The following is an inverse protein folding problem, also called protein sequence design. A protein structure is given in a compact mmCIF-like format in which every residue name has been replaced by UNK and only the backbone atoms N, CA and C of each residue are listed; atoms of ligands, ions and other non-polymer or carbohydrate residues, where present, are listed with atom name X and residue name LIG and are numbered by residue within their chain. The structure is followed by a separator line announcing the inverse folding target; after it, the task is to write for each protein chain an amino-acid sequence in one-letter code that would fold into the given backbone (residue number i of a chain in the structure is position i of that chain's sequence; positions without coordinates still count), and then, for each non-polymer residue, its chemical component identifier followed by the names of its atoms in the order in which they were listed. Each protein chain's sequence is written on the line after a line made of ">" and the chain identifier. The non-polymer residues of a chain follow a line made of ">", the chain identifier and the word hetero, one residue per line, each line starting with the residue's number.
data_IF_324675031102
#
_entry.id   IF_324675031102
#
_cell.length_a   1.000
_cell.length_b   1.000
_cell.length_c   1.000
_cell.angle_alpha   90.00
_cell.angle_beta   90.00
_cell.angle_gamma   90.00
#
_symmetry.space_group_name_H-M   'P 1'
#
loop_
_entity.id
_entity.type
_entity.pdbx_description
1 polymer ?
#
# COMPACT_ATOMS: atom_id res chain seq x y z
N UNK A 1 29.16 -12.98 26.18
CA UNK A 1 27.57 -13.72 25.53
C UNK A 1 27.42 -12.43 24.54
N UNK A 2 27.41 -12.99 23.58
CA UNK A 2 26.25 -11.66 22.70
C UNK A 2 24.71 -12.17 23.31
N UNK A 3 24.22 -10.48 24.00
CA UNK A 3 22.83 -10.77 24.17
C UNK A 3 21.94 -11.24 22.83
N UNK A 4 21.45 -12.46 23.05
CA UNK A 4 20.44 -12.73 21.61
C UNK A 4 19.65 -11.64 21.68
N UNK A 5 19.70 -10.90 20.50
CA UNK A 5 18.14 -10.11 20.53
C UNK A 5 16.92 -11.25 20.51
N UNK A 6 15.95 -10.42 21.59
CA UNK A 6 14.40 -11.16 21.12
C UNK A 6 13.73 -10.51 20.49
N UNK A 7 12.99 -11.10 19.83
CA UNK A 7 12.24 -10.87 19.01
C UNK A 7 10.67 -10.15 19.74
N UNK A 8 10.90 -8.80 19.27
CA UNK A 8 9.22 -8.61 20.06
C UNK A 8 8.25 -7.71 18.94
N UNK A 9 8.88 -7.90 17.54
CA UNK A 9 7.99 -7.50 16.68
C UNK A 9 7.41 -8.46 15.91
N UNK A 10 5.57 -7.84 16.54
CA UNK A 10 4.12 -8.76 16.08
C UNK A 10 3.95 -8.71 14.82
N UNK A 11 4.85 -7.47 14.22
CA UNK A 11 4.13 -7.11 12.27
C UNK A 11 4.95 -7.31 11.65
N UNK A 12 4.41 -7.53 10.41
CA UNK A 12 5.15 -7.50 8.92
C UNK A 12 5.94 -5.95 8.91
N UNK A 13 6.83 -5.51 8.86
CA UNK A 13 7.44 -4.25 8.57
C UNK A 13 6.56 -3.57 7.79
N UNK A 14 5.50 -2.86 7.64
CA UNK A 14 4.71 -1.75 7.25
C UNK A 14 3.46 -2.29 7.14
N UNK A 15 3.37 -3.34 7.84
CA UNK A 15 2.21 -4.27 8.03
C UNK A 15 0.92 -4.03 9.65
N UNK A 16 1.77 -3.02 10.23
CA UNK A 16 1.76 -2.60 11.68
C UNK A 16 -0.01 -1.85 11.36
N UNK A 17 -1.20 -1.93 12.15
CA UNK A 17 -2.21 -1.51 12.08
C UNK A 17 -2.54 0.00 12.27
N UNK A 18 -2.73 0.55 11.75
CA UNK A 18 -3.02 2.11 11.78
C UNK A 18 -3.20 2.15 13.18
N UNK A 19 -2.70 3.29 14.16
CA UNK A 19 -3.46 3.38 15.75
C UNK A 19 -4.87 4.36 15.89
N UNK A 20 -5.06 3.85 16.54
CA UNK A 20 -6.89 5.04 17.04
C UNK A 20 -6.22 6.56 17.06
N UNK A 21 -5.01 6.42 17.57
CA UNK A 21 -4.75 8.26 17.48
C UNK A 21 -4.65 8.83 15.94
N UNK A 22 -3.60 7.38 14.67
CA UNK A 22 -3.37 7.85 13.78
C UNK A 22 -4.48 7.92 12.88
N UNK A 23 -5.44 7.46 13.35
CA UNK A 23 -7.03 6.93 12.34
C UNK A 23 -7.44 8.29 12.43
N UNK A 24 -7.55 8.57 14.04
CA UNK A 24 -8.85 9.69 13.85
C UNK A 24 -8.13 11.43 13.15
N UNK A 25 -6.74 11.46 13.13
CA UNK A 25 -6.14 11.98 12.31
C UNK A 25 -6.31 11.81 10.86
N UNK A 26 -6.36 11.05 10.28
CA UNK A 26 -5.91 10.70 9.23
C UNK A 26 -7.71 11.07 8.69
N UNK A 27 -8.67 10.47 9.24
CA UNK A 27 -10.13 10.33 8.69
C UNK A 27 -10.09 12.11 8.95
N UNK A 28 -10.32 12.74 9.90
CA UNK A 28 -10.14 14.76 9.84
C UNK A 28 -9.85 15.00 8.49
N UNK A 29 -8.22 14.62 7.97
CA UNK A 29 -7.58 15.28 7.38
C UNK A 29 -8.21 14.83 5.65
N UNK A 30 -8.69 13.59 5.60
CA UNK A 30 -9.19 12.95 4.43
C UNK A 30 -10.66 13.25 4.30
N UNK A 31 -11.62 13.93 4.92
CA UNK A 31 -13.12 14.50 5.54
C UNK A 31 -13.30 15.92 5.02
N UNK A 32 -11.75 16.47 5.62
CA UNK A 32 -11.83 17.95 5.13
C UNK A 32 -11.38 18.18 4.11
N UNK A 33 -10.52 17.75 2.77
CA UNK A 33 -10.65 17.64 1.68
C UNK A 33 -11.48 17.11 0.91
N UNK A 34 -12.29 16.25 1.08
CA UNK A 34 -13.40 15.89 0.88
C UNK A 34 -14.50 16.94 0.89
N UNK A 35 -14.77 17.60 1.60
CA UNK A 35 -15.44 18.38 1.83
C UNK A 35 -15.73 19.52 1.06
N UNK A 36 -14.02 20.28 1.21
CA UNK A 36 -13.82 21.69 0.11
C UNK A 36 -13.80 20.88 -1.23
N UNK A 37 -13.41 19.37 -1.61
CA UNK A 37 -13.69 19.26 -3.18
C UNK A 37 -15.49 19.27 -3.51
N UNK A 38 -16.42 18.90 -2.44
CA UNK A 38 -17.50 18.94 -3.20
C UNK A 38 -18.03 20.46 -2.89
N UNK A 39 -17.98 20.83 -1.43
CA UNK A 39 -19.06 21.78 -0.92
C UNK A 39 -18.10 23.57 -1.39
N UNK A 40 -16.80 23.65 -1.88
CA UNK A 40 -15.91 24.85 -2.06
C UNK A 40 -16.18 25.63 -0.94
N UNK A 41 -16.86 25.36 -0.01
CA UNK A 41 -17.51 26.11 1.06
C UNK A 41 -16.94 26.28 2.56
N UNK A 42 -16.05 25.01 2.48
CA UNK A 42 -15.43 25.47 3.98
C UNK A 42 -13.77 26.24 3.78
N UNK A 43 -12.96 26.54 4.34
CA UNK A 43 -11.65 26.93 3.94
C UNK A 43 -10.62 25.69 4.66
N UNK A 44 -9.66 25.65 3.57
CA UNK A 44 -8.77 24.21 3.79
C UNK A 44 -7.96 24.74 4.99
N UNK A 45 -7.95 23.77 5.83
CA UNK A 45 -6.73 23.94 6.75
C UNK A 45 -5.26 23.68 6.42
N UNK A 46 -4.08 24.70 6.28
CA UNK A 46 -2.90 23.69 6.03
C UNK A 46 -2.69 22.91 6.75
N UNK A 47 -3.02 22.33 7.94
CA UNK A 47 -2.14 21.24 8.16
C UNK A 47 -3.15 19.95 8.95
N UNK A 48 -4.08 20.10 7.97
CA UNK A 48 -5.26 18.54 7.11
C UNK A 48 -4.18 18.24 5.85
N UNK A 49 -3.85 19.49 5.07
CA UNK A 49 -3.09 19.02 4.17
C UNK A 49 -1.68 18.93 4.26
N UNK A 50 -1.14 18.95 5.40
CA UNK A 50 0.40 18.64 5.87
C UNK A 50 0.15 17.24 6.10
N UNK A 51 -0.92 16.96 7.00
CA UNK A 51 -1.00 15.49 7.16
C UNK A 51 -1.42 14.37 6.34
N UNK A 52 -2.26 14.87 5.17
CA UNK A 52 -2.36 14.25 4.20
C UNK A 52 -1.23 14.03 3.02
N UNK A 53 -0.56 14.99 2.83
CA UNK A 53 0.69 14.55 2.11
C UNK A 53 1.99 13.61 3.10
N UNK A 54 1.82 14.09 3.97
CA UNK A 54 2.91 12.60 5.11
C UNK A 54 1.75 11.30 4.65
N UNK A 55 0.66 10.93 4.83
CA UNK A 55 -0.22 9.69 4.42
C UNK A 55 0.60 9.55 2.92
N UNK A 56 0.91 10.15 1.94
CA UNK A 56 0.80 9.75 0.33
C UNK A 56 2.86 9.68 0.86
N UNK A 57 3.24 9.96 1.02
CA UNK A 57 5.29 10.54 1.39
C UNK A 57 5.20 8.73 2.18
N UNK A 58 4.49 8.70 3.16
CA UNK A 58 4.76 7.46 4.39
C UNK A 58 4.29 6.20 3.05
N UNK A 59 3.77 6.00 1.95
CA UNK A 59 3.29 5.04 1.06
C UNK A 59 4.33 5.14 0.13
N UNK A 60 4.87 6.27 0.00
CA UNK A 60 6.58 6.22 -1.44
C UNK A 60 7.11 5.65 -1.03
N UNK A 61 7.55 6.25 0.49
CA UNK A 61 8.93 6.19 0.95
C UNK A 61 9.26 4.61 2.07
N UNK A 62 8.00 4.20 2.20
CA UNK A 62 7.50 2.93 2.93
C UNK A 62 8.83 2.33 3.83
N UNK A 63 8.85 3.61 4.59
CA UNK A 63 9.79 4.25 5.61
C UNK A 63 8.84 4.03 7.46
N UNK A 64 7.71 3.61 7.60
CA UNK A 64 6.79 3.28 8.87
C UNK A 64 6.05 2.04 8.74
N UNK A 65 6.11 2.14 10.05
CA UNK A 65 5.51 0.28 10.83
C UNK A 65 4.62 0.54 9.27
N UNK A 66 3.52 1.08 9.64
CA UNK A 66 2.03 0.90 8.96
C UNK A 66 1.74 1.33 7.51
N UNK A 67 2.83 1.44 6.72
CA UNK A 67 3.08 1.94 5.29
C UNK A 67 1.96 1.19 4.46
N UNK A 68 1.66 0.25 4.23
CA UNK A 68 1.35 -0.28 3.43
C UNK A 68 -0.31 -1.02 3.97
N UNK A 69 -0.85 -0.67 5.53
CA UNK A 69 -1.71 -0.56 5.88
C UNK A 69 -2.82 0.48 5.55
N UNK A 70 -2.02 1.79 5.58
CA UNK A 70 -2.08 2.90 5.16
C UNK A 70 -2.53 3.18 3.23
N UNK A 71 -1.52 2.47 2.65
CA UNK A 71 -1.72 2.02 0.92
C UNK A 71 -2.66 1.28 0.70
N UNK A 72 -3.00 0.33 1.62
CA UNK A 72 -4.30 -0.67 1.24
C UNK A 72 -5.49 0.61 1.88
N UNK A 73 -5.36 1.29 2.37
CA UNK A 73 -6.66 2.23 2.79
C UNK A 73 -6.76 3.21 1.43
N UNK A 74 -6.04 3.71 1.13
CA UNK A 74 -6.11 4.23 -0.04
C UNK A 74 -6.39 3.58 -1.34
N UNK A 75 -6.49 2.35 -1.65
CA UNK A 75 -6.97 1.34 -2.59
C UNK A 75 -6.06 1.23 -3.30
N UNK A 76 -4.46 0.87 -3.07
CA UNK A 76 -3.14 0.97 -3.24
C UNK A 76 -2.84 1.81 -4.93
N UNK A 77 -3.06 2.97 -5.24
CA UNK A 77 -2.79 3.92 -5.82
C UNK A 77 -0.92 3.44 -6.22
N UNK A 78 -0.62 4.28 -7.46
CA UNK A 78 0.58 3.66 -7.79
C UNK A 78 1.68 4.59 -7.29
N UNK A 79 3.08 3.77 -6.74
CA UNK A 79 3.65 5.26 -6.22
C UNK A 79 4.38 6.36 -7.08
N UNK A 80 3.86 6.40 -8.34
CA UNK A 80 4.23 7.48 -9.23
C UNK A 80 3.10 8.71 -9.21
N UNK A 81 1.87 8.24 -8.79
CA UNK A 81 0.77 9.02 -9.17
C UNK A 81 0.80 9.45 -7.48
N UNK A 82 0.85 8.78 -6.32
CA UNK A 82 1.12 9.32 -5.06
C UNK A 82 2.18 9.95 -4.76
N UNK A 83 3.28 9.95 -5.25
CA UNK A 83 4.73 11.30 -5.55
C UNK A 83 3.90 12.19 -5.70
N UNK A 84 3.35 12.43 -7.06
CA UNK A 84 2.79 13.60 -7.93
C UNK A 84 1.63 14.20 -7.01
N UNK A 85 0.68 13.38 -6.31
CA UNK A 85 -0.15 13.48 -5.36
C UNK A 85 0.61 14.80 -4.05
N UNK A 86 1.30 14.21 -3.74
CA UNK A 86 2.09 14.74 -2.29
C UNK A 86 2.80 15.71 -2.58
N UNK A 87 3.61 15.88 -3.74
CA UNK A 87 3.92 17.50 -4.85
C UNK A 87 2.58 18.09 -4.95
N UNK A 88 2.02 17.74 -5.28
CA UNK A 88 0.51 18.83 -5.31
C UNK A 88 0.43 19.46 -4.13
N UNK A 89 -0.09 18.56 -2.82
CA UNK A 89 -0.95 18.93 -1.99
C UNK A 89 0.81 20.02 -1.18
N UNK A 90 2.05 19.79 -1.47
CA UNK A 90 2.50 21.22 -1.26
C UNK A 90 2.22 22.42 -1.66
N UNK A 91 1.71 22.40 -3.00
CA UNK A 91 1.72 23.42 -3.77
C UNK A 91 0.12 24.12 -3.34
N UNK A 92 -0.60 23.23 -3.03
CA UNK A 92 -2.07 23.43 -2.10
C UNK A 92 -2.01 24.30 -1.44
N UNK A 93 -1.34 23.42 -0.23
CA UNK A 93 -0.76 24.66 1.45
C UNK A 93 -0.26 25.65 0.76
N UNK A 94 0.79 25.85 0.05
CA UNK A 94 1.24 27.41 -0.28
C UNK A 94 -0.09 28.12 -0.82
N UNK A 95 -0.64 27.67 -1.69
CA UNK A 95 -1.56 28.47 -2.73
C UNK A 95 -2.84 28.78 -1.40
N UNK A 96 -2.86 28.25 -0.38
CA UNK A 96 -4.15 28.60 0.71
C UNK A 96 -3.07 29.47 1.51
N UNK A 97 -1.76 29.36 1.85
CA UNK A 97 -1.31 30.66 3.07
C UNK A 97 -1.44 31.92 2.41
N UNK A 98 -1.29 31.85 0.88
CA UNK A 98 -1.34 32.54 0.22
C UNK A 98 -2.54 33.96 0.07
N UNK A 99 -3.57 32.82 0.00
CA UNK A 99 -5.01 33.37 -0.43
C UNK A 99 -5.01 33.48 -1.46
N UNK A 100 -4.09 32.52 -2.57
CA UNK A 100 -4.25 32.59 -4.00
C UNK A 100 -5.30 31.35 -4.42
N UNK A 101 -6.41 31.70 -4.34
CA UNK A 101 -7.85 31.31 -4.88
C UNK A 101 -7.94 30.46 -6.08
N UNK A 102 -6.93 31.48 -7.37
CA UNK A 102 -7.18 30.62 -8.65
C UNK A 102 -5.99 29.68 -8.71
N UNK A 103 -4.94 29.84 -7.94
CA UNK A 103 -4.16 29.28 -8.32
C UNK A 103 -4.95 27.68 -7.16
N UNK A 104 -5.06 28.01 -6.22
CA UNK A 104 -5.71 27.06 -5.44
C UNK A 104 -6.78 26.15 -6.33
N UNK A 105 -7.53 26.54 -7.00
CA UNK A 105 -8.90 25.90 -7.95
C UNK A 105 -7.48 24.97 -9.36
N UNK A 106 -7.34 25.69 -9.49
CA UNK A 106 -6.38 24.80 -10.55
C UNK A 106 -5.00 23.91 -10.37
N UNK A 107 -4.63 23.72 -8.97
CA UNK A 107 -4.15 22.26 -8.35
C UNK A 107 -5.33 21.50 -7.93
N UNK A 108 -6.38 21.97 -7.77
CA UNK A 108 -7.56 20.75 -7.03
C UNK A 108 -8.09 20.08 -8.30
N UNK A 109 -8.09 20.90 -9.04
CA UNK A 109 -8.61 20.17 -10.31
C UNK A 109 -7.61 18.91 -10.65
N UNK A 110 -5.79 19.39 -11.02
CA UNK A 110 -5.42 18.66 -11.15
C UNK A 110 -5.09 17.49 -10.41
N UNK A 111 -5.02 17.11 -8.88
CA UNK A 111 -5.23 16.32 -8.07
C UNK A 111 -6.36 15.25 -8.35
N UNK A 112 -7.25 15.69 -8.46
CA UNK A 112 -8.79 15.41 -8.65
C UNK A 112 -8.47 14.08 -10.20
N UNK A 113 -7.74 14.67 -11.11
CA UNK A 113 -7.49 14.39 -12.25
C UNK A 113 -6.84 13.02 -11.74
N UNK A 114 -6.02 13.11 -10.88
CA UNK A 114 -5.18 12.16 -10.60
C UNK A 114 -5.19 10.69 -9.79
N UNK A 115 -6.80 10.77 -9.44
CA UNK A 115 -7.39 9.85 -8.88
C UNK A 115 -7.64 10.12 -7.26
N UNK A 116 -7.17 11.29 -6.78
CA UNK A 116 -7.20 11.93 -5.59
C UNK A 116 -8.59 11.63 -4.72
N UNK A 117 -9.67 11.94 -5.62
CA UNK A 117 -11.16 11.77 -4.74
C UNK A 117 -11.39 10.29 -4.12
N UNK A 118 -11.02 9.47 -5.41
CA UNK A 118 -11.24 7.99 -5.21
C UNK A 118 -10.56 7.29 -4.13
N UNK A 119 -9.01 7.77 -3.94
CA UNK A 119 -8.10 7.34 -3.00
C UNK A 119 -8.72 7.93 -1.32
N UNK A 120 -9.47 8.73 -1.32
CA UNK A 120 -9.71 9.20 0.02
C UNK A 120 -11.10 8.54 0.01
N UNK A 121 -11.74 8.63 -0.94
CA UNK A 121 -13.45 8.01 -0.79
C UNK A 121 -12.74 6.26 -0.01
N UNK A 122 -12.02 5.46 -0.84
CA UNK A 122 -11.38 4.32 -0.70
C UNK A 122 -10.94 4.35 1.17
N UNK A 123 -10.49 5.45 1.31
CA UNK A 123 -9.74 5.49 2.32
C UNK A 123 -10.77 5.90 3.89
N UNK A 124 -12.31 6.80 3.85
CA UNK A 124 -13.37 6.60 4.26
C UNK A 124 -14.24 5.46 4.33
N UNK A 125 -14.14 5.01 3.07
CA UNK A 125 -14.93 3.79 3.06
C UNK A 125 -14.36 2.69 3.84
N UNK A 126 -13.97 2.26 5.07
CA UNK A 126 -13.32 1.36 5.41
C UNK A 126 -14.05 -0.21 4.59
N UNK A 127 -12.35 0.00 3.67
CA UNK A 127 -13.08 -1.07 2.32
C UNK A 127 -13.81 -1.96 2.18
N UNK A 128 -15.13 -1.50 1.84
CA UNK A 128 -15.90 -2.30 1.38
C UNK A 128 -15.39 -3.73 1.00
N UNK A 129 -16.15 -4.70 1.47
CA UNK A 129 -15.27 -6.30 1.09
C UNK A 129 -15.89 -6.74 -0.37
N UNK A 130 -15.38 -6.19 -0.95
CA UNK A 130 -15.19 -6.86 -2.73
C UNK A 130 -15.44 -8.28 -2.21
N UNK A 131 -17.01 -8.69 -2.66
CA UNK A 131 -16.99 -9.84 -3.16
C UNK A 131 -16.57 -10.03 -4.42
N UNK A 132 -16.09 -10.51 -4.48
CA UNK A 132 -14.99 -10.88 -5.83
C UNK A 132 -15.82 -11.77 -6.59
N UNK A 133 -16.68 -11.94 -7.25
CA UNK A 133 -17.31 -12.81 -8.36
C UNK A 133 -15.89 -12.94 -9.51
N UNK A 134 -15.51 -14.26 -9.71
CA UNK A 134 -14.72 -14.44 -10.95
C UNK A 134 -13.13 -14.40 -10.23
N UNK A 135 -12.07 -14.89 -11.25
CA UNK A 135 -11.02 -15.28 -10.90
C UNK A 135 -9.88 -13.95 -10.31
N UNK A 136 -10.45 -12.81 -10.34
CA UNK A 136 -9.73 -11.51 -10.15
C UNK A 136 -9.09 -11.69 -8.27
N UNK A 137 -7.92 -11.55 -8.80
CA UNK A 137 -7.42 -11.12 -7.21
C UNK A 137 -5.61 -10.29 -7.16
N UNK A 138 -5.06 -10.57 -6.27
CA UNK A 138 -3.73 -10.31 -5.97
C UNK A 138 -2.91 -11.11 -6.25
N UNK A 139 -1.82 -11.07 -6.94
CA UNK A 139 -0.60 -11.91 -6.38
C UNK A 139 0.58 -10.48 -5.55
N UNK A 140 1.32 -11.26 -4.70
CA UNK A 140 1.78 -10.88 -3.58
C UNK A 140 3.30 -10.95 -3.86
N UNK A 141 4.37 -10.37 -2.91
CA UNK A 141 5.62 -11.06 -2.91
C UNK A 141 5.97 -10.05 -1.83
N UNK A 142 6.08 -11.79 -0.98
CA UNK A 142 6.47 -11.22 0.77
C UNK A 142 7.87 -11.84 1.16
N UNK A 143 8.76 -10.76 2.16
CA UNK A 143 10.08 -11.45 2.30
C UNK A 143 10.03 -11.32 4.04
N UNK A 144 10.67 -11.61 4.75
CA UNK A 144 11.04 -11.04 6.04
C UNK A 144 12.70 -10.19 5.82
N UNK A 145 12.46 -9.16 6.67
CA UNK A 145 14.59 -8.16 6.71
C UNK A 145 15.13 -9.39 6.81
N UNK A 146 15.27 -10.31 7.68
CA UNK A 146 16.55 -11.01 7.67
C UNK A 146 16.69 -11.90 6.36
N UNK A 147 15.23 -11.87 5.84
CA UNK A 147 16.19 -13.08 4.09
C UNK A 147 15.43 -12.06 3.21
N UNK A 148 16.00 -11.16 2.58
CA UNK A 148 15.79 -10.24 1.76
C UNK A 148 15.12 -11.48 0.53
N UNK A 149 15.83 -12.17 -0.07
CA UNK A 149 15.78 -13.10 -1.08
C UNK A 149 15.56 -14.11 -1.07
N UNK A 150 15.31 -14.79 0.02
CA UNK A 150 13.76 -15.57 -0.21
C UNK A 150 12.70 -15.12 0.25
N UNK A 151 11.87 -15.11 -1.17
CA UNK A 151 10.64 -14.34 -1.29
C UNK A 151 9.66 -15.34 -1.16
N UNK A 152 8.58 -15.48 -0.72
CA UNK A 152 7.09 -16.13 -0.87
C UNK A 152 6.25 -15.18 -1.69
N UNK A 153 5.90 -15.88 -2.58
CA UNK A 153 5.14 -15.82 -3.72
C UNK A 153 3.79 -16.57 -3.92
N UNK A 154 3.10 -15.97 -3.95
CA UNK A 154 1.46 -16.52 -4.09
C UNK A 154 -0.07 -15.42 -4.28
N UNK A 155 -0.81 -15.80 -4.26
CA UNK A 155 -2.64 -15.56 -4.69
C UNK A 155 -2.88 -14.98 -3.55
N UNK A 156 -4.35 -14.01 -3.52
CA UNK A 156 -5.69 -13.71 -2.47
C UNK A 156 -6.61 -12.96 -3.67
N UNK A 157 -7.94 -13.44 -3.19
CA UNK A 157 -9.07 -12.59 -4.02
C UNK A 157 -9.86 -11.97 -2.76
N UNK A 158 -8.95 -11.91 -1.84
CA UNK A 158 -9.03 -11.39 -0.65
C UNK A 158 -8.16 -10.00 -0.46
N UNK A 159 -8.20 -9.62 1.25
CA UNK A 159 -7.36 -8.47 1.31
C UNK A 159 -6.33 -9.15 1.45
N UNK A 160 -5.01 -8.41 0.95
CA UNK A 160 -3.67 -8.77 0.94
C UNK A 160 -3.00 -9.01 2.84
N UNK A 161 -3.10 -7.97 3.12
CA UNK A 161 -3.09 -7.24 4.35
C UNK A 161 -3.98 -8.60 5.68
N UNK A 162 -5.00 -9.37 5.10
CA UNK A 162 -6.03 -10.19 6.07
C UNK A 162 -4.49 -11.65 5.53
N UNK A 163 -4.43 -12.26 4.35
CA UNK A 163 -3.41 -13.01 3.57
C UNK A 163 -2.27 -13.03 4.52
N UNK A 164 -1.72 -11.87 4.67
CA UNK A 164 -0.25 -11.94 5.26
C UNK A 164 -0.50 -12.02 6.80
N UNK A 165 -1.48 -11.29 7.36
CA UNK A 165 -1.60 -11.73 8.83
C UNK A 165 -1.76 -13.73 9.33
N UNK A 166 -2.67 -13.92 8.11
CA UNK A 166 -2.82 -15.51 8.53
C UNK A 166 -1.53 -16.31 8.41
N UNK A 167 -0.65 -15.70 7.48
CA UNK A 167 0.30 -16.19 7.34
C UNK A 167 1.50 -15.85 8.23
N UNK A 168 1.51 -15.04 8.79
CA UNK A 168 2.40 -14.83 10.01
C UNK A 168 1.84 -15.33 11.03
N UNK A 169 0.61 -15.29 11.31
CA UNK A 169 -0.13 -16.56 12.67
C UNK A 169 0.17 -17.86 12.45
N UNK A 170 1.11 -18.75 11.43
CA UNK A 170 1.58 -19.86 11.55
C UNK A 170 2.05 -20.18 12.55
N UNK A 171 2.72 -20.95 13.29
CA UNK A 171 3.98 -21.34 14.11
C UNK A 171 5.12 -21.43 14.42
N UNK A 172 5.36 -21.94 12.13
CA UNK A 172 6.48 -22.31 11.75
C UNK A 172 6.99 -21.11 11.66
N UNK A 173 6.72 -19.58 11.95
CA UNK A 173 7.04 -18.52 11.19
C UNK A 173 7.76 -17.74 12.51
N UNK A 174 9.25 -17.41 11.98
CA UNK A 174 10.33 -17.02 13.41
C UNK A 174 10.15 -15.36 13.24
N UNK A 175 10.23 -15.08 11.76
CA UNK A 175 9.73 -13.12 11.32
C UNK A 175 8.88 -13.19 10.59
N UNK A 176 7.70 -12.43 10.95
CA UNK A 176 6.60 -11.93 10.67
C UNK A 176 6.85 -11.61 9.28
N UNK A 177 6.49 -11.87 8.00
CA UNK A 177 6.36 -11.17 6.65
C UNK A 177 6.04 -10.08 6.53
N UNK A 178 6.35 -9.36 5.75
CA UNK A 178 6.29 -8.13 5.02
C UNK A 178 6.04 -8.03 3.47
N UNK A 179 4.65 -7.51 3.08
CA UNK A 179 4.56 -6.99 1.59
C UNK A 179 5.29 -6.53 0.93
N UNK A 180 6.03 -6.95 -0.02
CA UNK A 180 7.61 -6.05 -0.67
C UNK A 180 6.62 -5.35 -1.98
N UNK A 181 5.62 -6.11 -2.34
CA UNK A 181 4.82 -5.82 -3.63
C UNK A 181 3.92 -6.46 -3.61
N UNK A 182 2.66 -5.72 -4.02
CA UNK A 182 1.31 -6.48 -5.28
C UNK A 182 1.09 -6.21 -6.22
N UNK A 183 0.43 -6.82 -6.99
CA UNK A 183 0.26 -6.01 -8.13
C UNK A 183 -1.74 -7.33 -8.50
N UNK A 184 -2.87 -6.41 -8.58
CA UNK A 184 -3.78 -6.83 -8.72
C UNK A 184 -3.83 -7.27 -10.41
N UNK A 185 -4.59 -8.27 -10.62
CA UNK A 185 -4.76 -9.34 -11.70
C UNK A 185 -6.01 -9.62 -12.16
N UNK A 186 -6.67 -9.68 -13.27
CA UNK A 186 -8.17 -10.23 -13.70
C UNK A 186 -8.16 -11.86 -13.14
N UNK A 187 -7.04 -12.59 -13.52
CA UNK A 187 -7.08 -13.99 -13.12
C UNK A 187 -5.85 -14.87 -11.99
N UNK A 188 -5.81 -14.37 -11.30
CA UNK A 188 -4.91 -14.55 -9.77
C UNK A 188 -4.39 -15.94 -9.84
N UNK A 189 -5.21 -16.67 -10.03
CA UNK A 189 -4.95 -18.54 -10.07
C UNK A 189 -4.36 -19.04 -11.91
N UNK A 190 -4.57 -18.19 -12.81
CA UNK A 190 -3.97 -18.55 -13.74
C UNK A 190 -2.70 -17.87 -13.95
N UNK A 191 -2.17 -16.59 -13.31
CA UNK A 191 -1.27 -15.68 -12.96
C UNK A 191 -0.27 -16.17 -11.78
N UNK A 192 -1.32 -16.67 -11.29
CA UNK A 192 -0.12 -17.38 -10.51
C UNK A 192 0.87 -18.68 -10.75
N UNK A 193 -0.27 -19.04 -11.46
CA UNK A 193 0.41 -20.62 -12.02
C UNK A 193 1.64 -20.17 -13.05
N UNK A 194 1.35 -19.73 -14.21
CA UNK A 194 2.67 -18.72 -14.65
C UNK A 194 3.41 -18.60 -14.09
N UNK A 195 3.63 -17.36 -13.29
CA UNK A 195 4.66 -16.88 -12.62
C UNK A 195 5.40 -18.33 -12.01
N UNK A 196 4.81 -19.27 -11.31
CA UNK A 196 5.35 -20.44 -10.67
C UNK A 196 6.07 -21.43 -11.30
N UNK A 197 5.49 -21.68 -13.00
CA UNK A 197 6.15 -22.00 -13.80
C UNK A 197 7.58 -21.29 -14.51
N UNK A 198 7.28 -20.17 -14.47
CA UNK A 198 8.91 -19.34 -14.98
C UNK A 198 9.84 -19.30 -13.94
N UNK A 199 9.45 -19.38 -12.65
CA UNK A 199 10.02 -19.25 -11.03
C UNK A 199 10.68 -20.84 -10.72
N UNK A 200 10.79 -21.54 -11.69
CA UNK A 200 10.63 -23.00 -10.77
C UNK A 200 12.15 -23.36 -10.47
N UNK A 201 12.89 -22.95 -11.39
CA UNK A 201 14.32 -22.85 -11.25
C UNK A 201 14.79 -22.56 -10.13
N UNK A 202 14.09 -20.80 -9.35
CA UNK A 202 14.44 -20.51 -8.04
C UNK A 202 13.85 -21.29 -7.05
N UNK A 203 12.68 -22.53 -6.87
CA UNK A 203 11.80 -22.54 -5.88
C UNK A 203 13.08 -23.71 -5.10
N UNK A 204 12.92 -22.89 -4.22
CA UNK A 204 13.41 -24.12 -2.67
C UNK A 204 12.77 -25.01 -2.70
N UNK A 205 11.67 -25.43 -2.27
CA UNK A 205 11.15 -27.03 -1.94
C UNK A 205 9.71 -27.17 -2.77
N UNK A 206 9.70 -28.12 -3.77
CA UNK A 206 9.09 -28.44 -4.72
C UNK A 206 7.62 -27.83 -4.33
N UNK A 207 6.88 -28.48 -3.03
CA UNK A 207 5.69 -28.59 -2.43
C UNK A 207 5.59 -26.87 -1.67
N UNK A 208 6.16 -25.87 -2.05
CA UNK A 208 6.14 -24.82 -1.05
C UNK A 208 6.25 -23.61 -2.28
N UNK A 209 5.91 -22.08 -1.97
CA UNK A 209 5.60 -21.26 -2.66
C UNK A 209 6.92 -20.56 -2.43
N UNK A 210 8.06 -20.80 -2.70
CA UNK A 210 9.36 -19.98 -1.70
C UNK A 210 10.74 -19.97 -3.17
N UNK A 211 11.20 -18.63 -2.77
CA UNK A 211 11.53 -19.02 -4.01
C UNK A 211 13.56 -18.01 -3.80
N UNK A 212 14.07 -18.34 -4.17
CA UNK A 212 15.70 -18.16 -3.34
C UNK A 212 16.27 -17.34 -4.93
N UNK A 213 15.62 -15.79 -5.15
CA UNK A 213 15.63 -15.27 -5.81
C UNK A 213 16.02 -13.53 -5.25
N UNK A 214 16.85 -12.75 -6.57
CA UNK A 214 16.55 -11.21 -5.40
C UNK A 214 15.54 -10.34 -6.12
N UNK A 215 14.86 -9.79 -5.03
CA UNK A 215 13.69 -9.38 -5.29
C UNK A 215 13.52 -8.15 -6.74
N UNK A 216 14.65 -7.44 -7.10
CA UNK A 216 14.33 -6.86 -8.15
C UNK A 216 14.04 -7.58 -9.88
N UNK A 217 15.07 -8.87 -9.80
CA UNK A 217 14.59 -9.77 -10.51
C UNK A 217 13.57 -10.37 -10.83
N UNK A 218 12.92 -10.71 -9.64
CA UNK A 218 11.46 -11.66 -9.51
C UNK A 218 10.50 -10.32 -9.63
N UNK A 219 10.56 -9.27 -9.69
CA UNK A 219 9.57 -7.98 -10.00
C UNK A 219 9.53 -7.88 -11.30
N UNK A 220 10.96 -8.39 -12.12
CA UNK A 220 10.87 -7.81 -13.38
C UNK A 220 10.24 -9.15 -13.95
N UNK A 221 10.51 -10.14 -13.73
CA UNK A 221 9.90 -11.94 -14.31
C UNK A 221 8.47 -11.44 -14.39
N UNK A 222 7.80 -11.12 -12.96
CA UNK A 222 6.47 -10.98 -12.38
C UNK A 222 5.36 -10.04 -13.68
N UNK A 223 6.38 -8.88 -13.54
CA UNK A 223 5.88 -7.73 -14.68
C UNK A 223 5.76 -8.29 -15.68
N UNK A 224 6.64 -8.97 -16.29
CA UNK A 224 6.57 -9.75 -17.76
C UNK A 224 5.39 -10.65 -17.63
N UNK A 225 5.06 -11.58 -16.98
CA UNK A 225 4.16 -12.37 -16.83
C UNK A 225 2.25 -11.45 -16.69
N UNK A 226 2.30 -10.69 -15.88
CA UNK A 226 1.14 -9.73 -15.99
C UNK A 226 0.95 -8.79 -16.91
N UNK A 227 2.11 -8.89 -18.05
CA UNK A 227 1.94 -8.16 -19.03
C UNK A 227 0.83 -8.27 -19.51
#
# INVERSE_FOLDING_TARGET
>A
MEDIKKITQKWGFGMAPISKVMQGRYDYAVESMLKFISDGSCDLDPDYISELKGMFNRCVRKDQWDWFSVHQKFGFPPASVMRRIAGELTLIRKAVLLGDRVGLDVLIRKVVSMGLVESLMNFQQDLVKEQVDGCRGWIYILSTREQPNVLKIGMTRRSVVERVKEINSDTGVLFPFSARQIFRVDDAPRIEKEIFAVLDLYRIRKDREFFAIEFSRALDIIKNVIR
#
